data_IF_866722143980
#
_entry.id   IF_866722143980
#
_cell.length_a   1.000
_cell.length_b   1.000
_cell.length_c   1.000
_cell.angle_alpha   90.00
_cell.angle_beta   90.00
_cell.angle_gamma   90.00
#
_symmetry.space_group_name_H-M   'P 1'
#
loop_
_entity.id
_entity.type
_entity.pdbx_description
1 polymer ?
#
# COMPACT_ATOMS: atom_id res chain seq x y z
N UNK A 1 69.50 -46.15 47.48
CA UNK A 1 69.41 -44.72 47.29
C UNK A 1 68.77 -44.51 45.58
N UNK A 2 68.22 -45.80 44.90
CA UNK A 2 67.42 -45.34 43.78
C UNK A 2 65.92 -44.85 43.64
N UNK A 3 65.14 -45.52 44.63
CA UNK A 3 63.64 -44.84 44.83
C UNK A 3 63.65 -43.69 44.99
N UNK A 4 64.41 -42.94 45.55
CA UNK A 4 63.71 -41.08 45.99
C UNK A 4 64.10 -40.66 44.78
N UNK A 5 64.64 -40.87 43.35
CA UNK A 5 65.03 -40.14 42.36
C UNK A 5 63.90 -40.09 41.35
N UNK A 6 63.15 -41.22 41.12
CA UNK A 6 62.28 -41.63 40.72
C UNK A 6 60.49 -40.86 40.79
N UNK A 7 60.34 -40.67 42.03
CA UNK A 7 59.23 -39.79 42.48
C UNK A 7 59.37 -37.90 42.20
N UNK A 8 60.19 -37.78 42.58
CA UNK A 8 60.84 -36.17 41.79
C UNK A 8 60.72 -35.99 40.56
N UNK A 9 61.04 -37.11 39.94
CA UNK A 9 60.88 -36.74 38.36
C UNK A 9 59.09 -37.36 37.88
N UNK A 10 58.61 -37.76 38.08
CA UNK A 10 56.76 -37.89 38.14
C UNK A 10 56.00 -36.64 38.87
N UNK A 11 56.87 -36.10 39.92
CA UNK A 11 56.31 -34.96 40.47
C UNK A 11 56.39 -33.71 39.79
N UNK A 12 57.27 -33.58 39.08
CA UNK A 12 57.86 -32.17 38.29
C UNK A 12 56.81 -32.56 36.93
N UNK A 13 56.45 -33.73 35.94
CA UNK A 13 55.54 -34.07 35.18
C UNK A 13 54.46 -33.82 35.40
N UNK A 14 53.66 -34.05 36.46
CA UNK A 14 52.35 -33.86 37.14
C UNK A 14 52.03 -32.38 37.42
N UNK A 15 53.27 -31.57 37.65
CA UNK A 15 52.83 -30.07 37.77
C UNK A 15 52.82 -29.71 36.75
N UNK A 16 53.70 -30.09 36.08
CA UNK A 16 53.69 -29.39 34.41
C UNK A 16 52.69 -29.94 33.52
N UNK A 17 51.89 -30.79 33.72
CA UNK A 17 50.88 -30.85 32.77
C UNK A 17 49.30 -30.24 33.56
N UNK A 18 49.55 -29.90 35.22
CA UNK A 18 48.21 -29.09 35.89
C UNK A 18 48.33 -27.32 35.22
N UNK A 19 49.85 -27.27 34.56
CA UNK A 19 50.26 -25.49 34.70
C UNK A 19 49.34 -25.42 33.00
N UNK A 20 49.52 -26.65 32.15
CA UNK A 20 49.22 -26.48 31.06
C UNK A 20 47.65 -26.49 30.99
N UNK A 21 46.66 -26.85 31.75
CA UNK A 21 45.56 -27.40 31.70
C UNK A 21 44.33 -25.98 32.55
N UNK A 22 45.41 -24.69 32.62
CA UNK A 22 44.89 -23.33 33.23
C UNK A 22 45.32 -22.19 32.13
N UNK A 23 45.27 -22.82 30.40
CA UNK A 23 45.16 -21.53 29.85
C UNK A 23 43.92 -21.33 29.19
N UNK A 24 43.47 -20.75 30.24
CA UNK A 24 41.49 -20.63 29.93
C UNK A 24 42.01 -19.55 28.07
N UNK A 25 41.41 -20.40 27.00
CA UNK A 25 40.99 -19.27 26.22
C UNK A 25 40.12 -18.10 26.75
N UNK A 26 40.60 -16.87 26.83
CA UNK A 26 39.92 -15.91 26.96
C UNK A 26 39.33 -15.79 25.54
N UNK A 27 38.07 -16.27 25.32
CA UNK A 27 37.15 -15.64 24.16
C UNK A 27 36.55 -14.50 24.03
N UNK A 28 37.24 -13.56 23.40
CA UNK A 28 37.10 -12.15 23.49
C UNK A 28 35.77 -12.64 22.68
N UNK A 29 34.22 -12.42 23.20
CA UNK A 29 33.05 -12.88 22.73
C UNK A 29 33.10 -10.60 22.22
N UNK A 30 33.01 -10.46 20.73
CA UNK A 30 32.28 -8.89 20.23
C UNK A 30 31.18 -8.94 20.39
N UNK A 31 31.26 -8.83 21.82
CA UNK A 31 29.37 -8.50 21.65
C UNK A 31 29.07 -6.65 21.02
N UNK A 32 29.91 -6.55 20.32
CA UNK A 32 29.69 -5.08 19.29
C UNK A 32 29.00 -5.19 18.08
N UNK A 33 27.03 -5.53 17.56
CA UNK A 33 26.27 -5.69 16.72
C UNK A 33 26.55 -4.35 15.71
N UNK A 34 27.21 -4.74 14.86
CA UNK A 34 26.95 -3.01 13.72
C UNK A 34 25.84 -2.78 12.65
N UNK A 35 24.97 -2.37 12.69
CA UNK A 35 23.57 -2.14 11.85
C UNK A 35 23.68 -1.05 11.29
N UNK A 36 23.21 -1.13 9.82
CA UNK A 36 22.87 0.65 9.34
C UNK A 36 21.31 0.68 8.96
N UNK A 37 20.57 1.50 9.03
CA UNK A 37 19.29 1.99 8.50
C UNK A 37 19.71 2.68 7.44
N UNK A 38 19.10 2.59 6.04
CA UNK A 38 19.30 3.65 5.61
C UNK A 38 17.50 3.76 5.31
N UNK A 39 17.11 5.86 4.94
CA UNK A 39 16.04 5.74 5.27
C UNK A 39 15.61 6.91 3.77
N UNK A 40 14.92 6.65 2.81
CA UNK A 40 15.10 7.45 1.54
C UNK A 40 13.57 8.06 1.53
N UNK A 41 13.33 9.11 0.95
CA UNK A 41 11.83 9.77 1.37
C UNK A 41 12.01 10.64 0.23
N UNK A 42 10.83 11.13 -0.38
CA UNK A 42 10.85 13.47 -0.77
C UNK A 42 9.78 13.40 -0.30
N UNK A 43 9.77 14.83 -0.04
CA UNK A 43 8.72 15.77 0.82
C UNK A 43 8.49 16.32 -0.65
N UNK A 44 7.29 16.61 -0.73
CA UNK A 44 6.17 17.03 -1.94
C UNK A 44 5.33 18.11 -1.49
N UNK A 45 5.24 19.42 -2.18
CA UNK A 45 4.48 20.36 -2.01
C UNK A 45 3.04 19.40 -2.06
N UNK A 46 1.79 19.69 -1.66
CA UNK A 46 0.44 19.62 -2.17
C UNK A 46 -0.36 20.29 -1.74
N UNK A 47 -1.30 20.88 -2.32
CA UNK A 47 -2.26 22.31 -1.59
C UNK A 47 -3.45 21.76 -1.05
N UNK A 48 -3.67 20.55 -0.92
CA UNK A 48 -5.18 19.80 0.13
C UNK A 48 -4.05 18.34 0.88
N UNK A 49 -4.64 18.59 1.88
CA UNK A 49 -4.32 16.57 2.35
C UNK A 49 -5.13 15.57 2.63
N UNK A 50 -5.60 14.79 2.28
CA UNK A 50 -6.60 13.70 2.34
C UNK A 50 -7.09 12.95 3.64
N UNK A 51 -8.07 13.03 3.88
CA UNK A 51 -8.75 12.55 5.36
C UNK A 51 -8.20 11.43 5.38
N UNK A 52 -7.96 11.01 6.65
CA UNK A 52 -7.12 9.50 6.76
C UNK A 52 -8.02 8.39 6.33
N UNK A 53 -9.26 8.44 6.87
CA UNK A 53 -10.42 7.45 6.87
C UNK A 53 -10.56 7.45 5.41
N UNK A 54 -10.24 8.48 4.78
CA UNK A 54 -10.74 8.10 3.39
C UNK A 54 -9.15 7.71 2.15
N UNK A 55 -8.15 7.63 2.76
CA UNK A 55 -6.97 7.48 1.96
C UNK A 55 -6.81 5.64 1.52
N UNK A 56 -7.55 4.79 2.37
CA UNK A 56 -8.22 3.35 2.25
C UNK A 56 -9.05 3.31 2.88
N UNK A 57 -9.97 2.66 1.75
CA UNK A 57 -11.32 2.41 2.12
C UNK A 57 -11.50 1.07 1.57
N UNK A 58 -12.22 0.25 2.49
CA UNK A 58 -13.15 -1.02 2.02
C UNK A 58 -14.53 -0.85 1.80
N UNK A 59 -15.14 -0.99 0.45
CA UNK A 59 -16.63 -0.92 0.31
C UNK A 59 -17.02 -2.28 0.04
N UNK A 60 -18.14 -2.55 0.98
CA UNK A 60 -19.21 -3.94 0.84
C UNK A 60 -19.59 -3.64 0.04
N UNK A 61 -20.31 -4.47 -1.20
CA UNK A 61 -21.04 -4.04 -2.86
C UNK A 61 -22.25 -4.80 -1.78
N UNK A 62 -22.30 -6.04 -1.51
CA UNK A 62 -23.15 -6.77 -1.14
C UNK A 62 -23.51 -8.10 -1.86
N UNK A 63 -24.57 -8.68 -1.98
CA UNK A 63 -24.95 -9.99 -2.92
C UNK A 63 -25.98 -9.47 -3.72
N UNK A 64 -25.68 -9.72 -4.78
CA UNK A 64 -26.69 -9.44 -6.03
C UNK A 64 -27.21 -10.61 -6.90
N UNK A 65 -28.39 -10.85 -7.31
CA UNK A 65 -28.76 -12.04 -8.28
C UNK A 65 -28.15 -11.69 -9.45
N UNK A 66 -27.85 -12.70 -10.05
CA UNK A 66 -27.39 -12.64 -12.04
C UNK A 66 -28.68 -12.24 -12.25
N UNK A 67 -30.03 -12.79 -11.97
CA UNK A 67 -30.85 -12.31 -12.61
C UNK A 67 -31.32 -10.57 -12.88
N UNK A 68 -30.89 -10.04 -11.81
CA UNK A 68 -31.23 -8.58 -12.00
C UNK A 68 -29.34 -8.13 -12.74
N UNK A 69 -29.00 -8.23 -12.69
CA UNK A 69 -27.83 -7.96 -13.52
C UNK A 69 -27.98 -7.73 -15.01
N UNK A 70 -28.56 -9.49 -15.32
CA UNK A 70 -28.79 -9.66 -16.99
C UNK A 70 -29.74 -8.83 -16.78
N UNK A 71 -31.02 -8.20 -16.39
CA UNK A 71 -31.92 -8.01 -16.79
C UNK A 71 -31.97 -6.19 -17.24
N UNK A 72 -31.21 -5.82 -16.10
CA UNK A 72 -31.12 -4.34 -15.56
C UNK A 72 -29.24 -4.01 -16.81
N UNK A 73 -28.70 -4.99 -16.73
CA UNK A 73 -27.51 -4.33 -17.77
C UNK A 73 -26.33 -3.72 -16.60
N UNK A 74 -26.68 -3.91 -15.14
CA UNK A 74 -25.99 -3.60 -14.02
C UNK A 74 -26.08 -3.74 -12.54
N UNK A 75 -25.54 -3.94 -11.77
CA UNK A 75 -25.57 -4.42 -10.29
C UNK A 75 -26.32 -2.64 -9.64
N UNK A 76 -26.22 -2.29 -8.41
CA UNK A 76 -26.75 -1.64 -7.54
C UNK A 76 -25.69 -0.45 -7.55
N UNK A 77 -25.67 0.61 -7.43
CA UNK A 77 -25.14 1.84 -6.84
C UNK A 77 -23.99 2.10 -5.07
N UNK A 78 -23.16 1.70 -5.57
CA UNK A 78 -22.58 2.00 -3.97
C UNK A 78 -21.99 3.49 -3.91
N UNK A 79 -22.12 4.33 -3.12
CA UNK A 79 -21.61 5.94 -3.28
C UNK A 79 -20.39 5.65 -2.01
N UNK A 80 -19.49 6.61 -2.81
CA UNK A 80 -17.99 6.94 -1.64
C UNK A 80 -17.27 8.28 -2.20
N UNK A 81 -16.46 8.47 -1.11
CA UNK A 81 -16.22 9.87 -1.31
C UNK A 81 -14.73 9.86 -1.08
N UNK A 82 -13.70 10.89 -1.72
CA UNK A 82 -12.47 11.45 -1.00
C UNK A 82 -12.85 12.57 -0.26
N UNK A 83 -12.69 12.85 0.92
CA UNK A 83 -12.33 13.89 1.56
C UNK A 83 -10.80 14.86 1.52
N UNK A 84 -10.87 16.10 0.49
CA UNK A 84 -10.00 16.86 0.72
C UNK A 84 -9.89 18.13 1.68
N UNK A 85 -8.79 18.37 2.97
CA UNK A 85 -9.01 19.32 3.63
C UNK A 85 -7.96 20.13 4.11
N UNK A 86 -7.80 21.53 4.43
CA UNK A 86 -6.72 22.17 4.41
C UNK A 86 -6.32 22.59 3.46
N UNK A 87 -6.82 22.52 1.92
CA UNK A 87 -7.10 23.23 0.96
C UNK A 87 -6.21 24.52 0.97
N UNK A 88 -5.04 25.06 0.60
CA UNK A 88 -4.67 26.14 -0.02
C UNK A 88 -4.08 26.46 -1.46
N UNK A 89 -4.28 27.22 -2.24
CA UNK A 89 -3.73 27.81 -3.22
C UNK A 89 -2.90 28.18 -3.65
N UNK A 90 -2.27 28.68 -2.83
CA UNK A 90 -0.97 29.61 -2.81
C UNK A 90 0.39 28.77 -2.51
N UNK A 91 1.18 28.44 -3.62
CA UNK A 91 2.49 28.04 -3.16
C UNK A 91 3.42 28.59 -2.13
N UNK A 92 3.95 27.78 -1.68
CA UNK A 92 5.36 27.54 -0.93
C UNK A 92 6.60 28.66 -1.68
N UNK A 93 6.34 28.11 -2.94
CA UNK A 93 7.41 29.18 -4.08
C UNK A 93 6.78 30.11 -4.66
N UNK A 94 6.74 31.80 -4.63
CA UNK A 94 6.13 32.60 -4.77
C UNK A 94 6.62 32.53 -6.41
N UNK A 95 7.22 32.21 -7.30
CA UNK A 95 8.56 32.28 -8.18
C UNK A 95 6.86 31.39 -9.18
N UNK A 96 6.08 30.18 -9.09
CA UNK A 96 5.34 29.43 -8.96
C UNK A 96 4.13 29.99 -9.37
N UNK A 97 3.04 29.80 -10.37
CA UNK A 97 1.69 30.15 -9.92
C UNK A 97 0.91 29.40 -8.93
N UNK A 98 -0.43 30.20 -8.21
CA UNK A 98 -0.73 29.18 -7.52
C UNK A 98 -1.83 28.38 -8.27
N UNK A 99 -1.84 27.23 -7.21
CA UNK A 99 -2.64 25.72 -7.87
C UNK A 99 -4.59 26.13 -7.88
N UNK A 100 -4.79 26.17 -9.16
CA UNK A 100 -5.83 26.23 -9.96
C UNK A 100 -7.26 24.88 -10.27
N UNK A 101 -6.28 23.79 -10.36
CA UNK A 101 -7.48 22.47 -10.86
C UNK A 101 -6.57 21.87 -10.06
N UNK A 102 -7.58 20.17 -10.49
CA UNK A 102 -6.81 19.00 -9.80
C UNK A 102 -7.53 18.29 -10.57
N UNK A 103 -7.01 17.23 -10.98
CA UNK A 103 -7.19 16.05 -11.71
C UNK A 103 -7.38 14.51 -11.13
N UNK A 104 -8.14 13.88 -10.83
CA UNK A 104 -8.42 11.92 -10.68
C UNK A 104 -8.15 11.36 -11.52
N UNK A 105 -7.36 10.22 -11.02
CA UNK A 105 -7.28 9.10 -11.88
C UNK A 105 -7.82 7.71 -11.04
N UNK A 106 -8.43 7.05 -11.24
CA UNK A 106 -8.72 5.34 -10.82
C UNK A 106 -7.52 4.60 -11.73
N UNK A 107 -6.79 3.58 -10.77
CA UNK A 107 -5.85 2.96 -11.41
C UNK A 107 -5.90 1.16 -11.09
N UNK A 108 -6.21 0.55 -11.97
CA UNK A 108 -6.50 -1.16 -11.48
C UNK A 108 -6.44 -1.97 -12.90
N UNK A 109 -6.83 -2.88 -12.97
CA UNK A 109 -6.51 -3.96 -14.03
C UNK A 109 -7.71 -3.51 -15.08
N UNK A 110 -7.59 -3.23 -16.27
CA UNK A 110 -8.72 -3.36 -17.23
C UNK A 110 -9.62 -4.14 -17.64
N UNK A 111 -10.68 -3.74 -17.66
CA UNK A 111 -11.83 -4.71 -18.90
C UNK A 111 -12.61 -4.34 -19.67
N UNK A 112 -12.40 -3.89 -20.68
CA UNK A 112 -13.06 -3.46 -21.40
C UNK A 112 -13.45 -2.01 -21.12
N UNK A 113 -12.87 -1.10 -21.10
CA UNK A 113 -13.07 0.26 -20.51
C UNK A 113 -13.41 0.34 -18.66
N UNK A 114 -13.61 -0.42 -18.43
CA UNK A 114 -13.92 -0.67 -16.94
C UNK A 114 -12.53 -1.22 -16.00
N UNK A 115 -13.59 -1.52 -14.89
CA UNK A 115 -12.03 -1.96 -13.82
C UNK A 115 -12.16 -3.52 -13.55
N UNK A 116 -11.89 -3.98 -14.34
CA UNK A 116 -11.60 -5.77 -13.82
C UNK A 116 -11.78 -6.38 -12.62
N UNK A 117 -12.67 -6.92 -12.28
CA UNK A 117 -13.32 -7.90 -11.13
C UNK A 117 -12.46 -9.29 -11.34
N UNK A 118 -11.45 -9.69 -9.81
CA UNK A 118 -11.17 -11.12 -9.90
C UNK A 118 -12.49 -11.93 -8.67
N UNK A 119 -11.90 -13.40 -8.57
CA UNK A 119 -12.76 -14.10 -7.68
C UNK A 119 -13.48 -15.05 -8.79
N UNK A 120 -14.41 -15.58 -8.42
CA UNK A 120 -15.26 -16.90 -9.09
C UNK A 120 -16.36 -16.02 -9.98
N UNK A 121 -16.73 -14.99 -9.83
CA UNK A 121 -18.13 -14.40 -10.48
C UNK A 121 -17.22 -14.22 -12.01
N UNK A 122 -17.81 -14.37 -12.68
CA UNK A 122 -17.65 -13.90 -14.34
C UNK A 122 -18.46 -13.26 -14.91
N UNK A 123 -18.43 -12.23 -15.96
CA UNK A 123 -18.96 -11.69 -16.80
C UNK A 123 -19.94 -9.95 -16.10
N UNK A 124 -18.88 -9.82 -15.57
CA UNK A 124 -18.88 -8.54 -14.95
C UNK A 124 -17.40 -7.70 -14.33
N UNK A 125 -17.72 -6.24 -14.55
CA UNK A 125 -16.45 -5.23 -14.31
C UNK A 125 -17.08 -4.59 -13.83
N UNK A 126 -16.25 -3.69 -12.51
CA UNK A 126 -16.65 -2.59 -12.39
C UNK A 126 -16.45 -1.22 -12.36
N UNK A 127 -17.44 -0.34 -12.57
CA UNK A 127 -17.48 0.96 -13.00
C UNK A 127 -17.76 1.95 -11.77
N UNK A 128 -16.40 3.06 -12.06
CA UNK A 128 -16.55 4.39 -11.37
C UNK A 128 -17.14 5.64 -12.43
N UNK A 129 -17.84 6.18 -11.35
CA UNK A 129 -18.44 7.77 -12.12
C UNK A 129 -18.14 8.57 -11.29
N UNK A 130 -17.86 10.16 -11.35
CA UNK A 130 -18.39 10.81 -10.48
C UNK A 130 -19.44 11.49 -10.35
N UNK A 131 -19.80 12.74 -9.91
CA UNK A 131 -21.24 13.27 -9.59
C UNK A 131 -21.49 13.88 -10.64
N UNK A 132 -21.14 14.47 -11.65
CA UNK A 132 -21.17 14.33 -12.83
C UNK A 132 -21.62 13.61 -13.89
N UNK A 133 -21.66 12.34 -14.18
CA UNK A 133 -21.35 11.47 -14.60
C UNK A 133 -20.01 11.40 -15.34
N UNK A 134 -19.17 11.30 -15.50
CA UNK A 134 -17.63 10.90 -15.86
C UNK A 134 -17.43 9.79 -15.48
N UNK A 135 -17.26 9.04 -16.55
CA UNK A 135 -16.80 7.40 -16.13
C UNK A 135 -15.62 7.48 -16.15
N UNK A 136 -14.98 7.17 -15.26
CA UNK A 136 -13.29 6.87 -14.87
C UNK A 136 -12.72 5.21 -15.98
N UNK A 137 -11.77 5.50 -16.29
CA UNK A 137 -11.18 4.25 -17.21
C UNK A 137 -10.01 4.12 -16.29
N UNK A 138 -9.68 2.96 -16.20
CA UNK A 138 -7.94 2.39 -15.53
C UNK A 138 -7.11 3.10 -16.03
N UNK A 139 -5.96 3.98 -14.83
CA UNK A 139 -4.86 4.69 -15.42
C UNK A 139 -5.16 5.76 -16.67
N UNK A 140 -6.47 6.52 -16.28
CA UNK A 140 -6.94 7.94 -17.57
C UNK A 140 -7.33 8.89 -16.41
N UNK A 141 -7.00 9.82 -16.57
CA UNK A 141 -7.47 11.31 -16.02
C UNK A 141 -9.38 11.64 -15.89
N UNK A 142 -10.00 11.72 -14.97
CA UNK A 142 -10.91 12.27 -15.36
C UNK A 142 -11.10 13.52 -15.46
N UNK A 143 -11.92 14.08 -16.25
CA UNK A 143 -12.38 15.61 -16.48
C UNK A 143 -11.41 16.56 -15.54
N UNK A 144 -10.80 17.63 -15.72
CA UNK A 144 -9.88 18.57 -14.72
C UNK A 144 -10.87 19.32 -14.10
N UNK A 145 -10.83 19.57 -12.90
CA UNK A 145 -11.41 20.82 -11.88
C UNK A 145 -11.03 21.52 -11.05
N UNK A 146 -11.90 22.78 -10.88
CA UNK A 146 -11.51 23.58 -10.15
C UNK A 146 -10.78 23.58 -8.86
N UNK A 147 -9.83 24.00 -8.23
CA UNK A 147 -9.33 23.82 -6.78
C UNK A 147 -10.08 24.87 -6.05
N UNK A 148 -11.03 24.51 -5.00
CA UNK A 148 -11.55 25.41 -4.07
C UNK A 148 -10.48 25.48 -2.56
N UNK A 149 -10.59 26.37 -2.19
CA UNK A 149 -9.52 26.42 -0.93
C UNK A 149 -10.66 25.76 0.54
N UNK A 150 -10.29 25.27 1.87
CA UNK A 150 -10.42 25.20 2.39
C UNK A 150 -11.14 23.48 2.62
N UNK A 151 -12.49 22.91 2.25
CA UNK A 151 -12.54 21.46 2.54
C UNK A 151 -13.37 21.25 0.82
N UNK A 152 -12.79 20.13 0.43
CA UNK A 152 -13.67 19.54 -0.66
C UNK A 152 -14.27 18.30 -0.57
N UNK A 153 -15.08 18.03 -1.10
CA UNK A 153 -15.59 16.39 -1.57
C UNK A 153 -15.84 15.84 -2.80
N UNK A 154 -15.21 14.77 -3.25
CA UNK A 154 -15.50 14.16 -4.05
C UNK A 154 -15.43 13.20 -4.06
N UNK A 155 -17.15 13.59 -4.54
CA UNK A 155 -18.47 12.08 -4.72
C UNK A 155 -18.22 11.18 -5.77
N UNK A 156 -18.09 9.69 -5.58
CA UNK A 156 -18.18 9.02 -6.97
C UNK A 156 -18.97 7.55 -6.34
N UNK A 157 -19.13 7.74 -7.82
CA UNK A 157 -20.35 5.94 -7.19
C UNK A 157 -19.33 4.81 -8.14
N UNK A 158 -19.66 3.72 -7.79
CA UNK A 158 -19.23 2.69 -8.07
C UNK A 158 -20.61 1.56 -8.66
N UNK A 159 -20.08 0.99 -9.18
CA UNK A 159 -21.57 0.20 -9.79
C UNK A 159 -20.94 -1.13 -10.50
N UNK A 160 -21.39 -2.53 -10.51
CA UNK A 160 -21.40 -3.73 -11.25
C UNK A 160 -21.64 -3.43 -12.40
N UNK A 161 -21.06 -3.39 -13.47
CA UNK A 161 -21.81 -3.31 -14.84
C UNK A 161 -20.89 -4.93 -15.56
N UNK A 162 -21.86 -5.44 -16.40
CA UNK A 162 -21.87 -6.81 -17.64
C UNK A 162 -20.85 -6.01 -18.57
N UNK A 163 -19.90 -7.33 -19.28
CA UNK A 163 -18.37 -6.77 -19.38
C UNK A 163 -19.10 -7.59 -20.70
N UNK A 164 -20.30 -8.31 -21.49
CA UNK A 164 -19.90 -8.71 -22.18
C UNK A 164 -20.25 -10.45 -22.53
N UNK A 165 -19.68 -10.46 -21.38
CA UNK A 165 -19.03 -12.37 -21.22
C UNK A 165 -19.99 -13.04 -20.50
N UNK A 166 -19.95 -14.26 -20.13
CA UNK A 166 -21.27 -14.91 -19.77
C UNK A 166 -21.14 -14.93 -18.27
N UNK A 167 -22.14 -13.98 -17.43
CA UNK A 167 -22.35 -14.17 -16.35
C UNK A 167 -22.39 -15.20 -15.58
N UNK A 168 -21.60 -15.19 -14.28
CA UNK A 168 -21.35 -16.71 -13.63
C UNK A 168 -21.27 -15.85 -12.30
N UNK A 169 -22.09 -16.66 -11.32
CA UNK A 169 -22.36 -16.49 -9.81
C UNK A 169 -21.27 -16.82 -9.14
N UNK A 170 -20.51 -16.27 -8.50
CA UNK A 170 -19.58 -15.90 -7.17
C UNK A 170 -19.02 -15.20 -6.50
N UNK A 171 -17.94 -15.04 -6.27
CA UNK A 171 -17.74 -14.19 -5.24
C UNK A 171 -16.49 -12.99 -6.19
N UNK A 172 -16.73 -11.36 -5.93
CA UNK A 172 -15.84 -10.74 -6.45
C UNK A 172 -15.09 -9.67 -5.83
N UNK A 173 -14.24 -9.53 -5.96
CA UNK A 173 -13.03 -8.49 -5.49
C UNK A 173 -12.08 -7.69 -6.67
N UNK A 174 -12.06 -6.30 -6.10
CA UNK A 174 -10.67 -5.80 -6.16
C UNK A 174 -10.26 -4.85 -5.55
N UNK A 175 -8.86 -4.53 -6.03
CA UNK A 175 -8.43 -3.08 -5.30
C UNK A 175 -8.21 -2.29 -6.63
N UNK A 176 -8.71 -0.84 -6.17
CA UNK A 176 -8.10 0.42 -6.99
C UNK A 176 -7.69 1.80 -6.55
N UNK A 177 -6.05 2.01 -7.22
CA UNK A 177 -5.53 2.65 -6.67
C UNK A 177 -6.43 4.48 -6.94
N UNK A 178 -5.97 5.57 -6.19
CA UNK A 178 -6.73 6.74 -7.18
C UNK A 178 -5.06 7.31 -6.75
N UNK A 179 -5.20 8.37 -7.07
CA UNK A 179 -4.36 9.72 -7.47
C UNK A 179 -5.05 11.00 -7.70
N UNK A 180 -4.84 11.99 -7.29
CA UNK A 180 -4.50 13.43 -7.49
C UNK A 180 -3.44 14.41 -7.81
N UNK A 181 -3.15 14.73 -8.96
CA UNK A 181 -2.67 15.85 -9.09
C UNK A 181 -2.85 17.24 -9.86
N UNK A 182 -2.12 18.02 -8.86
CA UNK A 182 -2.35 19.51 -8.89
C UNK A 182 -1.67 19.80 -9.80
N UNK A 183 -2.44 21.37 -10.74
CA UNK A 183 -2.30 22.32 -11.36
C UNK A 183 -2.00 23.82 -11.06
#
# INVERSE_FOLDING_TARGET
MLFKSLSLRYSAVYFLLLGVSLITKISFANTEGFGRVNMTGSIVETPCAIEVGDREQTLFMGNHPVSKIIREGQGPKKEFSIRLFGCTLTRLDPSKPDWKNFKVMFDGEEDKGHFKTSGMASGVALRISDHLGNVASPGVHLPERDLMADNMHLKYTLNLVGNQEILQAGDHQLTIRFRIDYN
#
